data_IF_799947600583
#
_entry.id   IF_799947600583
#
_cell.length_a   1.000
_cell.length_b   1.000
_cell.length_c   1.000
_cell.angle_alpha   90.00
_cell.angle_beta   90.00
_cell.angle_gamma   90.00
#
_symmetry.space_group_name_H-M   'P 1'
#
loop_
_entity.id
_entity.type
_entity.pdbx_description
1 polymer ?
#
# COMPACT_ATOMS: atom_id res chain seq x y z
N UNK A 1 -16.17 -26.32 -34.40
CA UNK A 1 -15.96 -27.12 -33.27
C UNK A 1 -15.28 -26.09 -32.17
N UNK A 2 -16.09 -25.03 -31.43
CA UNK A 2 -15.58 -24.36 -30.75
C UNK A 2 -14.95 -24.94 -28.83
N UNK A 3 -13.33 -24.49 -28.88
CA UNK A 3 -13.45 -25.28 -27.70
C UNK A 3 -13.09 -23.98 -26.73
N UNK A 4 -14.23 -23.83 -25.51
CA UNK A 4 -14.33 -22.64 -24.22
C UNK A 4 -13.05 -23.22 -23.68
N UNK A 5 -12.37 -22.08 -23.37
CA UNK A 5 -11.26 -21.37 -22.15
C UNK A 5 -12.17 -21.68 -21.04
N UNK A 6 -11.68 -22.51 -19.96
CA UNK A 6 -12.31 -22.84 -18.71
C UNK A 6 -11.13 -21.82 -18.05
N UNK A 7 -11.61 -20.94 -17.12
CA UNK A 7 -11.02 -20.32 -16.33
C UNK A 7 -10.57 -21.34 -15.15
N UNK A 8 -9.24 -21.60 -14.56
CA UNK A 8 -8.94 -22.48 -13.58
C UNK A 8 -9.17 -21.52 -12.26
N UNK A 9 -9.91 -21.58 -11.60
CA UNK A 9 -9.94 -21.12 -9.84
C UNK A 9 -8.54 -21.73 -9.48
N UNK A 10 -7.86 -21.29 -9.02
CA UNK A 10 -7.06 -21.47 -8.27
C UNK A 10 -6.63 -21.50 -6.97
N UNK A 11 -7.54 -22.87 -6.25
CA UNK A 11 -7.54 -23.48 -4.66
C UNK A 11 -5.49 -22.72 -4.63
N UNK A 12 -5.94 -22.21 -3.57
CA UNK A 12 -4.51 -22.04 -2.58
C UNK A 12 -4.69 -23.32 -1.64
N UNK A 13 -3.65 -24.20 -2.06
CA UNK A 13 -3.43 -24.97 -1.30
C UNK A 13 -1.85 -25.92 -1.08
N UNK A 14 -1.53 -25.16 -0.26
CA UNK A 14 -0.51 -26.19 0.08
C UNK A 14 0.04 -25.42 1.38
N UNK A 15 -0.48 -25.68 2.70
CA UNK A 15 0.06 -25.91 4.23
C UNK A 15 1.80 -26.28 4.18
N UNK A 16 2.55 -25.34 3.47
CA UNK A 16 4.11 -25.64 4.28
C UNK A 16 4.22 -26.09 6.01
N UNK A 17 5.43 -26.79 5.98
CA UNK A 17 5.13 -27.16 7.49
C UNK A 17 6.30 -25.98 7.81
N UNK A 18 5.77 -25.07 8.57
CA UNK A 18 6.71 -24.22 8.69
C UNK A 18 5.98 -22.77 9.19
N UNK A 19 5.78 -22.48 9.81
CA UNK A 19 4.59 -20.96 9.89
C UNK A 19 4.06 -20.24 9.08
N UNK A 20 2.71 -19.88 8.90
CA UNK A 20 2.60 -19.25 7.87
C UNK A 20 3.34 -17.61 8.49
N UNK A 21 3.68 -16.86 7.39
CA UNK A 21 4.44 -15.67 7.17
C UNK A 21 3.23 -14.83 7.69
N UNK A 22 3.66 -13.04 8.33
CA UNK A 22 2.46 -12.40 8.41
C UNK A 22 1.82 -12.37 7.31
N UNK A 23 2.03 -11.90 5.80
CA UNK A 23 1.65 -11.77 4.76
C UNK A 23 0.79 -12.82 4.49
N UNK A 24 1.07 -14.05 4.50
CA UNK A 24 0.06 -15.36 4.36
C UNK A 24 -1.03 -15.53 5.09
N UNK A 25 -0.83 -15.35 6.28
CA UNK A 25 -1.53 -15.18 7.54
C UNK A 25 -2.99 -14.06 6.95
N UNK A 26 -2.44 -12.67 6.60
CA UNK A 26 -3.85 -11.86 6.19
C UNK A 26 -4.20 -12.24 5.07
N UNK A 27 -3.26 -12.96 4.48
CA UNK A 27 -4.04 -13.45 2.79
C UNK A 27 -5.50 -14.36 3.18
N UNK A 28 -4.89 -15.26 4.05
CA UNK A 28 -5.96 -16.60 4.58
C UNK A 28 -7.23 -15.90 4.75
N UNK A 29 -6.80 -14.82 6.23
CA UNK A 29 -8.11 -14.23 6.18
C UNK A 29 -8.24 -12.69 6.05
N UNK A 30 -8.40 -12.37 4.76
CA UNK A 30 -8.37 -10.79 5.02
C UNK A 30 -9.66 -9.82 5.17
N UNK A 31 -10.83 -10.53 5.52
CA UNK A 31 -11.39 -9.78 6.47
C UNK A 31 -11.38 -8.93 7.34
N UNK A 32 -10.49 -10.27 8.29
CA UNK A 32 -10.10 -9.32 9.76
C UNK A 32 -9.15 -8.00 9.58
N UNK A 33 -8.77 -8.09 8.45
CA UNK A 33 -7.45 -6.79 7.94
C UNK A 33 -8.14 -5.70 7.04
N UNK A 34 -8.90 -5.78 6.52
CA UNK A 34 -9.47 -4.79 5.33
C UNK A 34 -10.83 -4.94 5.54
N UNK A 35 -11.52 -5.88 5.91
CA UNK A 35 -13.01 -6.03 5.91
C UNK A 35 -13.39 -6.44 4.17
N UNK A 36 -14.62 -6.40 4.40
CA UNK A 36 -15.26 -6.90 3.45
C UNK A 36 -14.95 -6.59 1.71
N UNK A 37 -14.87 -7.61 0.94
CA UNK A 37 -14.17 -7.36 -0.19
C UNK A 37 -16.19 -7.10 -0.93
N UNK A 38 -16.60 -7.74 -0.78
CA UNK A 38 -17.82 -7.94 -1.42
C UNK A 38 -18.61 -6.68 -1.35
N UNK A 39 -19.30 -6.38 -2.62
CA UNK A 39 -19.84 -4.89 -2.68
C UNK A 39 -21.18 -5.00 -1.46
N UNK A 40 -21.06 -3.67 -1.09
CA UNK A 40 -22.55 -3.49 -0.22
C UNK A 40 -23.04 -2.12 -0.44
N UNK A 41 -24.09 -1.70 -0.61
CA UNK A 41 -24.17 0.15 -0.60
C UNK A 41 -24.87 0.43 0.85
N UNK A 42 -24.62 1.67 0.79
CA UNK A 42 -24.58 2.37 1.84
C UNK A 42 -24.79 3.88 1.44
N UNK A 43 -25.15 4.92 2.19
CA UNK A 43 -25.60 6.34 2.16
C UNK A 43 -24.38 7.05 2.65
N UNK A 44 -23.56 8.02 1.85
CA UNK A 44 -22.43 8.55 1.78
C UNK A 44 -23.20 10.57 1.21
N UNK A 45 -22.12 10.95 2.33
CA UNK A 45 -22.30 12.23 1.81
C UNK A 45 -21.21 12.39 0.19
N UNK A 46 -21.72 13.03 -0.17
CA UNK A 46 -20.65 13.10 -1.72
C UNK A 46 -20.77 14.82 -2.01
N UNK A 47 -19.42 14.73 -2.57
CA UNK A 47 -19.34 16.28 -2.81
C UNK A 47 -20.18 16.16 -4.37
N UNK A 48 -20.90 16.99 -5.25
CA UNK A 48 -21.56 17.15 -6.39
C UNK A 48 -22.23 18.51 -5.96
N UNK A 49 -21.24 19.32 -7.76
CA UNK A 49 -21.36 20.86 -8.25
C UNK A 49 -20.80 21.93 -6.81
N UNK A 50 -20.24 21.16 -5.98
CA UNK A 50 -19.14 22.32 -5.11
C UNK A 50 -20.21 22.20 -3.43
N UNK A 51 -21.39 21.19 -3.43
CA UNK A 51 -22.20 20.96 -2.56
C UNK A 51 -22.53 19.93 -2.38
N UNK A 52 -22.25 18.99 -0.77
CA UNK A 52 -22.61 18.04 -0.33
C UNK A 52 -23.96 17.37 0.10
N UNK A 53 -24.46 16.12 -0.75
CA UNK A 53 -25.22 15.44 -0.88
C UNK A 53 -25.21 13.55 -0.82
N UNK A 54 -26.12 13.57 0.11
CA UNK A 54 -26.71 12.25 0.59
C UNK A 54 -26.81 11.25 -0.74
N UNK A 55 -26.11 10.53 -1.39
CA UNK A 55 -26.71 9.42 -2.20
C UNK A 55 -25.75 7.70 -1.63
N UNK A 56 -27.00 7.17 -2.16
CA UNK A 56 -26.49 5.68 -2.11
C UNK A 56 -25.93 5.04 -3.05
N UNK A 57 -24.36 4.47 -2.36
CA UNK A 57 -23.36 4.37 -3.32
C UNK A 57 -23.12 2.77 -3.13
N UNK A 58 -22.88 2.06 -3.96
CA UNK A 58 -22.43 0.54 -4.23
C UNK A 58 -21.27 0.30 -4.50
N UNK A 59 -20.62 -0.02 -3.12
CA UNK A 59 -18.85 0.03 -3.17
C UNK A 59 -18.49 -1.02 -2.76
N UNK A 60 -17.08 -1.48 -2.57
CA UNK A 60 -16.22 -2.57 -2.05
C UNK A 60 -15.67 -2.00 -0.53
N UNK A 61 -16.19 -2.50 0.63
CA UNK A 61 -15.62 -1.48 1.53
C UNK A 61 -14.25 -1.86 1.83
N UNK A 62 -13.66 -3.23 1.62
CA UNK A 62 -12.13 -3.69 1.69
C UNK A 62 -11.20 -2.15 0.66
N UNK A 63 -11.74 -2.33 -0.87
CA UNK A 63 -11.08 -1.67 -1.80
C UNK A 63 -10.60 -0.01 -1.00
N UNK A 64 -11.72 0.43 -0.55
CA UNK A 64 -12.22 2.10 0.42
C UNK A 64 -10.90 2.00 1.45
N UNK A 65 -11.50 0.97 2.23
CA UNK A 65 -10.30 0.67 3.89
C UNK A 65 -8.72 1.12 2.91
N UNK A 66 -8.29 0.00 1.75
CA UNK A 66 -7.53 0.05 1.75
C UNK A 66 -6.42 1.74 0.82
N UNK A 67 -7.62 2.16 0.52
CA UNK A 67 -7.43 3.89 -0.33
C UNK A 67 -7.36 4.49 0.96
N UNK A 68 -8.07 4.72 2.24
CA UNK A 68 -8.22 5.74 3.25
C UNK A 68 -6.89 5.47 4.01
N UNK A 69 -6.25 3.85 4.35
CA UNK A 69 -4.88 3.82 4.84
C UNK A 69 -3.98 4.83 4.01
N UNK A 70 -3.81 4.87 2.79
CA UNK A 70 -2.95 5.38 1.97
C UNK A 70 -2.81 6.91 2.34
N UNK A 71 -4.30 7.11 2.53
CA UNK A 71 -4.99 8.90 2.80
C UNK A 71 -4.46 8.91 4.28
N UNK A 72 -4.69 8.50 4.95
CA UNK A 72 -4.51 8.66 6.02
C UNK A 72 -3.17 8.94 6.48
N UNK A 73 -2.17 7.82 6.11
CA UNK A 73 -0.51 7.78 6.35
C UNK A 73 -0.05 8.79 5.39
N UNK A 74 -0.25 9.16 4.07
CA UNK A 74 0.21 10.66 3.72
C UNK A 74 -0.65 12.01 4.52
N UNK A 75 -1.63 12.41 4.69
CA UNK A 75 -2.00 13.38 5.62
C UNK A 75 -1.47 13.40 7.14
N UNK A 76 -1.13 12.20 7.62
CA UNK A 76 -0.08 12.14 9.11
C UNK A 76 1.03 12.75 9.07
N UNK A 77 1.29 12.67 7.51
CA UNK A 77 2.95 13.66 7.68
C UNK A 77 3.17 14.92 7.91
N UNK A 78 1.85 15.64 7.74
CA UNK A 78 1.86 16.83 8.37
C UNK A 78 2.14 16.79 9.63
N UNK A 79 1.65 16.01 10.62
CA UNK A 79 2.43 16.10 12.10
C UNK A 79 3.44 15.49 11.73
N UNK A 80 4.26 15.15 11.40
CA UNK A 80 5.50 14.77 11.51
C UNK A 80 6.78 15.70 10.68
N UNK A 81 6.14 16.42 9.46
CA UNK A 81 6.21 17.52 9.05
C UNK A 81 5.87 18.70 9.05
N UNK A 82 5.84 20.02 9.64
CA UNK A 82 4.77 20.56 10.07
C UNK A 82 4.96 21.66 8.53
N UNK A 83 5.89 21.61 7.81
CA UNK A 83 6.75 21.79 6.50
C UNK A 83 5.67 21.69 5.22
N UNK A 84 4.90 20.38 4.98
CA UNK A 84 4.42 19.47 4.48
C UNK A 84 2.85 21.10 4.09
N UNK A 85 3.24 21.06 2.92
CA UNK A 85 2.07 21.77 2.34
C UNK A 85 0.82 21.46 1.07
N UNK A 86 1.52 20.78 0.73
CA UNK A 86 0.21 20.09 -0.22
C UNK A 86 0.72 18.27 0.19
N UNK A 87 -1.21 17.97 -0.83
CA UNK A 87 -1.71 16.74 -0.55
C UNK A 87 -2.16 16.52 -1.72
N UNK A 88 -1.56 15.27 -2.85
CA UNK A 88 -2.86 15.52 -3.84
C UNK A 88 -2.91 14.35 -4.90
N UNK A 89 -3.74 13.74 -5.10
CA UNK A 89 -4.58 12.42 -5.25
C UNK A 89 -5.24 12.43 -6.96
N UNK A 90 -4.45 11.62 -7.53
CA UNK A 90 -4.64 11.22 -8.37
C UNK A 90 -5.95 10.10 -8.81
N UNK A 91 -6.59 9.74 -9.02
CA UNK A 91 -7.68 8.88 -9.70
C UNK A 91 -7.96 8.09 -10.86
N UNK A 92 -7.14 7.39 -11.94
CA UNK A 92 -7.78 6.96 -12.84
C UNK A 92 -8.23 5.91 -13.19
N UNK A 93 -9.30 5.71 -13.45
CA UNK A 93 -10.77 4.69 -13.69
C UNK A 93 -10.05 3.73 -14.98
N UNK A 94 -9.44 4.35 -15.60
CA UNK A 94 -9.42 3.66 -16.83
C UNK A 94 -7.91 2.54 -16.97
N UNK A 95 -6.91 3.11 -15.83
CA UNK A 95 -5.85 2.81 -15.73
C UNK A 95 -5.90 1.93 -14.67
N UNK A 96 -7.17 1.69 -14.17
CA UNK A 96 -7.55 1.32 -12.22
C UNK A 96 -6.52 1.59 -11.18
N UNK A 97 -5.64 2.93 -11.45
CA UNK A 97 -4.49 3.65 -10.81
C UNK A 97 -5.08 4.38 -9.64
N UNK A 98 -4.36 4.71 -8.46
CA UNK A 98 -4.54 5.20 -7.31
C UNK A 98 -2.93 6.17 -7.42
N UNK A 99 -2.94 7.47 -7.19
CA UNK A 99 -1.61 7.68 -6.81
C UNK A 99 -2.09 9.10 -5.64
N UNK A 100 -1.08 9.03 -5.19
CA UNK A 100 -1.22 9.91 -3.71
C UNK A 100 0.88 10.45 -3.21
N UNK A 101 0.41 11.36 -3.73
CA UNK A 101 1.22 12.61 -3.91
C UNK A 101 1.51 13.16 -2.66
N UNK A 102 2.65 13.97 -1.82
CA UNK A 102 2.92 14.63 -1.08
C UNK A 102 3.91 15.31 -0.77
N UNK A 103 4.22 16.64 -0.34
CA UNK A 103 5.55 17.14 -0.09
C UNK A 103 6.08 17.18 1.45
N UNK A 104 7.17 17.84 1.51
CA UNK A 104 7.95 17.70 2.84
C UNK A 104 8.69 16.40 3.06
N UNK A 105 9.27 16.14 4.27
CA UNK A 105 10.32 15.23 4.55
C UNK A 105 9.65 13.54 4.36
N UNK A 106 10.14 12.86 3.43
CA UNK A 106 9.55 11.80 2.88
C UNK A 106 10.43 10.37 4.01
N UNK A 107 10.10 9.46 3.09
CA UNK A 107 11.10 8.33 3.78
C UNK A 107 12.58 8.08 3.74
N UNK A 108 13.58 7.93 4.60
CA UNK A 108 14.96 8.34 4.41
C UNK A 108 15.20 6.87 3.66
N UNK A 109 16.49 7.95 2.44
CA UNK A 109 17.12 6.74 1.43
C UNK A 109 18.31 6.10 1.65
N UNK A 110 17.99 5.69 2.94
CA UNK A 110 19.29 4.79 3.83
C UNK A 110 19.33 3.10 3.66
N UNK A 111 20.41 2.52 3.91
CA UNK A 111 20.63 1.07 4.12
C UNK A 111 20.14 0.65 5.52
N UNK A 112 19.33 -0.26 5.56
CA UNK A 112 18.96 -0.21 7.08
C UNK A 112 19.27 -2.15 7.43
N UNK A 113 19.60 -2.67 5.98
CA UNK A 113 19.92 -4.25 6.91
C UNK A 113 21.23 -4.37 5.42
N UNK A 114 22.65 -4.04 5.91
CA UNK A 114 23.68 -3.88 4.56
C UNK A 114 23.78 -5.47 4.36
N UNK A 115 23.86 -6.62 5.02
CA UNK A 115 24.04 -7.81 4.66
C UNK A 115 22.84 -8.44 3.23
N UNK A 116 21.78 -7.78 3.84
CA UNK A 116 20.86 -8.00 3.27
C UNK A 116 20.40 -6.58 1.85
N UNK A 117 21.02 -5.70 1.96
CA UNK A 117 20.70 -4.84 1.06
C UNK A 117 19.63 -4.06 0.99
N UNK A 118 18.99 -4.51 1.73
CA UNK A 118 17.42 -3.42 2.65
C UNK A 118 17.75 -1.78 2.53
N UNK A 119 16.98 -1.21 1.64
CA UNK A 119 16.39 0.26 2.41
C UNK A 119 15.33 0.25 3.47
N UNK A 120 15.86 1.79 3.70
CA UNK A 120 14.43 1.80 4.75
C UNK A 120 12.72 1.67 3.77
N UNK A 121 12.59 2.64 3.06
CA UNK A 121 11.40 2.43 1.89
C UNK A 121 11.02 0.93 1.81
N UNK A 122 12.14 0.05 1.28
CA UNK A 122 11.89 -1.28 1.40
C UNK A 122 10.99 -1.78 2.41
N UNK A 123 11.77 -1.50 3.42
CA UNK A 123 11.40 -1.98 4.81
C UNK A 123 9.98 -1.89 5.45
N UNK A 124 9.71 -0.55 5.14
CA UNK A 124 8.91 0.44 5.79
C UNK A 124 7.69 -0.02 4.86
N UNK A 125 7.74 -0.07 3.45
CA UNK A 125 6.46 -0.56 2.96
C UNK A 125 6.23 -1.76 2.51
N UNK A 126 7.09 -2.70 2.00
CA UNK A 126 7.32 -4.29 1.53
C UNK A 126 7.11 -5.12 2.50
N UNK A 127 7.71 -5.07 3.76
CA UNK A 127 8.01 -6.36 4.80
C UNK A 127 7.38 -6.52 6.16
N UNK A 128 6.49 -6.83 6.16
CA UNK A 128 5.58 -7.52 7.46
C UNK A 128 6.55 -7.94 8.45
N UNK A 129 6.52 -7.18 9.96
CA UNK A 129 7.66 -7.78 10.70
C UNK A 129 6.97 -8.79 11.93
N UNK A 130 7.28 -9.73 11.93
CA UNK A 130 6.55 -10.81 13.25
C UNK A 130 6.83 -9.77 14.65
N UNK A 131 5.60 -9.23 14.79
CA UNK A 131 5.97 -7.81 15.82
C UNK A 131 6.18 -8.76 17.17
N UNK A 132 7.65 -9.19 17.83
CA UNK A 132 7.88 -9.77 19.17
C UNK A 132 8.69 -7.79 20.02
N UNK A 133 9.52 -7.67 18.89
CA UNK A 133 9.71 -6.33 19.71
C UNK A 133 9.63 -4.73 19.23
N UNK A 134 8.49 -4.40 19.31
CA UNK A 134 8.80 -2.58 19.81
C UNK A 134 7.18 -2.48 20.74
N UNK A 135 7.67 -2.29 21.85
CA UNK A 135 6.68 -1.76 22.84
C UNK A 135 6.77 0.18 22.21
N UNK A 136 5.66 0.49 21.77
CA UNK A 136 5.40 1.70 21.37
C UNK A 136 4.84 2.47 20.21
N UNK A 137 3.67 2.75 20.29
CA UNK A 137 2.93 4.29 19.90
C UNK A 137 2.60 3.61 17.85
N UNK A 138 1.32 3.05 18.15
CA UNK A 138 0.24 2.81 16.94
C UNK A 138 0.93 3.82 15.97
N UNK A 139 1.77 3.68 15.12
CA UNK A 139 2.03 4.23 13.73
C UNK A 139 2.83 3.25 12.56
N UNK A 140 2.86 1.82 12.78
CA UNK A 140 3.38 0.97 12.03
C UNK A 140 3.59 0.76 10.93
N UNK A 141 2.57 1.68 9.67
CA UNK A 141 2.32 1.86 8.82
C UNK A 141 2.14 0.41 8.19
N UNK A 142 1.07 0.07 9.12
CA UNK A 142 0.67 -1.99 8.51
C UNK A 142 -0.71 -1.18 7.99
N UNK A 143 -1.50 -0.23 7.47
CA UNK A 143 -2.25 0.23 6.36
C UNK A 143 -1.68 0.19 5.40
N UNK A 144 -0.63 0.81 4.76
CA UNK A 144 0.17 1.05 3.68
C UNK A 144 1.01 -0.47 3.28
N UNK A 145 1.52 -1.33 4.19
CA UNK A 145 1.99 -2.66 3.79
C UNK A 145 0.38 -3.36 3.42
N UNK A 146 -0.48 -3.55 3.93
CA UNK A 146 -1.75 -4.25 3.37
C UNK A 146 -2.29 -3.74 2.15
N UNK A 147 -2.27 -2.11 1.53
CA UNK A 147 -2.29 -1.53 0.60
C UNK A 147 -1.06 -2.66 -0.64
N UNK A 148 0.17 -2.35 -0.56
CA UNK A 148 1.02 -3.18 -1.27
C UNK A 148 0.45 -4.79 -1.09
N UNK A 149 -0.34 -5.09 -0.39
CA UNK A 149 -0.53 -6.38 -0.04
C UNK A 149 -1.50 -6.93 -1.27
N UNK A 150 -2.69 -5.93 -1.48
CA UNK A 150 -3.89 -6.25 -2.27
C UNK A 150 -3.51 -5.39 -3.72
N UNK A 151 -2.63 -5.07 -3.89
CA UNK A 151 -1.99 -4.58 -5.29
C UNK A 151 -1.49 -5.54 -6.54
N UNK A 152 -2.58 -4.88 -7.51
CA UNK A 152 -1.75 -5.88 -8.49
C UNK A 152 0.33 -5.09 -8.58
N UNK A 153 0.14 -3.98 -8.70
CA UNK A 153 1.09 -3.23 -8.58
C UNK A 153 1.09 -1.98 -7.78
N UNK A 154 2.47 -2.09 -7.11
CA UNK A 154 2.18 -0.77 -5.97
C UNK A 154 4.06 -0.39 -6.35
N UNK A 155 3.84 1.21 -6.06
CA UNK A 155 4.73 1.86 -6.79
C UNK A 155 5.13 2.93 -5.46
N UNK A 156 6.23 2.59 -5.23
CA UNK A 156 7.03 3.55 -4.15
C UNK A 156 8.39 5.02 -4.98
N UNK A 157 7.92 6.25 -4.74
CA UNK A 157 9.24 7.09 -5.22
C UNK A 157 8.80 8.02 -3.82
N UNK A 158 10.25 8.65 -3.18
CA UNK A 158 10.92 9.11 -2.39
C UNK A 158 12.28 10.04 -2.50
N UNK A 159 11.90 10.95 -2.36
CA UNK A 159 13.40 11.77 -2.80
C UNK A 159 13.61 12.31 -1.16
N UNK A 160 15.18 12.02 -0.90
CA UNK A 160 15.79 11.94 0.48
C UNK A 160 16.26 13.75 0.44
N UNK A 161 16.38 14.76 0.58
CA UNK A 161 16.90 15.98 0.65
C UNK A 161 18.00 15.89 1.20
N UNK A 162 18.27 15.05 2.62
CA UNK A 162 19.20 15.28 3.33
C UNK A 162 20.71 14.17 3.03
N UNK A 163 20.28 13.22 2.01
CA UNK A 163 21.13 12.57 1.51
C UNK A 163 21.58 13.03 0.14
N UNK A 164 20.79 13.47 -0.63
CA UNK A 164 20.53 13.78 -2.19
C UNK A 164 20.34 12.72 -2.96
N UNK A 165 19.41 11.67 -2.19
CA UNK A 165 19.04 10.59 -3.25
C UNK A 165 17.89 10.80 -3.82
N UNK A 166 17.00 9.97 -4.59
CA UNK A 166 15.98 9.30 -5.06
C UNK A 166 16.14 8.44 -5.01
N UNK A 167 14.77 7.63 -4.16
CA UNK A 167 14.36 5.90 -4.20
C UNK A 167 13.45 5.75 -5.31
N UNK A 168 13.27 4.67 -6.01
CA UNK A 168 12.07 4.55 -6.58
C UNK A 168 12.01 2.77 -6.70
N UNK A 169 10.40 2.71 -6.27
CA UNK A 169 10.54 0.76 -6.17
C UNK A 169 9.35 0.22 -6.85
N UNK A 170 9.23 -0.41 -7.76
CA UNK A 170 7.88 -1.04 -7.95
C UNK A 170 8.01 -2.75 -7.76
N UNK A 171 6.30 -3.13 -6.74
CA UNK A 171 6.17 -4.21 -6.38
C UNK A 171 5.87 -4.61 -7.77
N UNK A 172 5.42 -5.99 -8.08
CA UNK A 172 4.09 -6.49 -9.07
C UNK A 172 4.15 -7.71 -8.50
N UNK A 173 2.68 -8.21 -8.70
CA UNK A 173 2.20 -9.29 -8.54
C UNK A 173 2.40 -9.71 -6.61
N UNK A 174 1.67 -8.55 -5.86
CA UNK A 174 1.81 -8.71 -4.68
C UNK A 174 0.15 -9.68 -4.69
N UNK A 175 0.63 -11.04 -4.44
CA UNK A 175 -0.26 -12.17 -4.06
C UNK A 175 0.80 -13.40 -3.71
N UNK A 176 1.82 -13.33 -3.91
CA UNK A 176 3.06 -13.84 -3.46
C UNK A 176 4.44 -13.44 -3.85
N UNK A 177 5.50 -13.40 -2.85
CA UNK A 177 6.74 -12.93 -2.79
C UNK A 177 7.43 -12.60 -3.59
N UNK A 178 7.63 -12.13 -4.70
CA UNK A 178 8.86 -12.49 -5.15
C UNK A 178 9.91 -10.72 -4.90
N UNK A 179 11.54 -10.99 -5.09
CA UNK A 179 12.28 -10.08 -4.66
C UNK A 179 12.58 -8.81 -5.92
N UNK A 180 11.87 -7.41 -5.34
CA UNK A 180 11.93 -6.85 -6.75
C UNK A 180 13.48 -5.52 -6.51
N UNK A 181 13.34 -4.88 -7.32
CA UNK A 181 14.95 -4.27 -7.75
C UNK A 181 14.49 -2.95 -7.29
N UNK A 182 15.22 -2.23 -6.08
CA UNK A 182 14.74 -1.02 -5.91
C UNK A 182 15.74 -0.05 -7.02
N UNK A 183 15.21 0.80 -7.74
CA UNK A 183 16.44 1.45 -8.48
C UNK A 183 16.85 3.08 -7.52
N UNK A 184 17.55 3.27 -7.12
CA UNK A 184 18.30 3.99 -5.99
C UNK A 184 19.39 5.20 -6.99
N UNK A 185 19.15 6.43 -7.67
CA UNK A 185 19.65 7.47 -8.10
C UNK A 185 20.12 8.53 -7.60
N UNK A 186 21.40 8.95 -7.37
CA UNK A 186 22.16 9.74 -7.04
C UNK A 186 21.66 11.08 -8.10
N UNK A 187 20.81 12.02 -7.39
CA UNK A 187 20.93 13.36 -8.31
C UNK A 187 18.98 13.64 -7.82
N UNK A 188 18.33 14.51 -7.17
CA UNK A 188 17.62 15.30 -7.52
C UNK A 188 18.01 16.65 -8.12
N UNK A 189 17.08 16.41 -10.06
CA UNK A 189 16.89 17.61 -10.74
C UNK A 189 15.63 17.89 -10.10
#
# INVERSE_FOLDING_TARGET
>A
MNRGLRLRSGRITAAREGGDTPGERILLQPHDYVGSMAKCTETFWVLDAGLMKQRALTYSPGLHHIFDEILLYAASNKRRDPAMSSLCVEVDVVECRVSVFYNGRGIPVELRDENNGIYAPEMFFGRFHDSSSSNNNNDDGYGVKLANLFSTEFVVETADGCRMKKYRQVRRDCLILLPCCPLVRNNIS
#
